data_IF_688963168385
#
_entry.id   IF_688963168385
#
_cell.length_a   1.000
_cell.length_b   1.000
_cell.length_c   1.000
_cell.angle_alpha   90.00
_cell.angle_beta   90.00
_cell.angle_gamma   90.00
#
_symmetry.space_group_name_H-M   'P 1'
#
loop_
_entity.id
_entity.type
_entity.pdbx_description
1 polymer ?
#
# COMPACT_ATOMS: atom_id res chain seq x y z
N UNK A 1 9.67 0.30 -22.74
CA UNK A 1 8.03 -0.66 -22.40
C UNK A 1 7.86 -0.07 -20.93
N UNK A 2 5.99 0.58 -21.10
CA UNK A 2 5.45 1.52 -20.29
C UNK A 2 4.89 0.51 -18.96
N UNK A 3 5.84 0.77 -17.81
CA UNK A 3 5.59 0.20 -16.32
C UNK A 3 4.43 0.00 -15.86
N UNK A 4 3.96 -0.85 -16.55
CA UNK A 4 2.26 -1.29 -16.44
C UNK A 4 1.90 -2.07 -14.78
N UNK A 5 2.08 -1.18 -13.95
CA UNK A 5 1.98 -2.38 -11.98
C UNK A 5 0.50 -2.45 -12.05
N UNK A 6 0.49 -3.73 -11.64
CA UNK A 6 -0.66 -4.48 -11.51
C UNK A 6 -0.46 -3.88 -9.66
N UNK A 7 -1.60 -3.04 -9.23
CA UNK A 7 -1.34 -1.84 -8.13
C UNK A 7 -3.05 -2.77 -7.11
N UNK A 8 -2.62 -3.42 -6.08
CA UNK A 8 -3.68 -4.08 -5.12
C UNK A 8 -3.28 -3.50 -3.98
N UNK A 9 -5.09 -3.19 -3.40
CA UNK A 9 -5.16 -2.84 -1.76
C UNK A 9 -6.04 -3.63 -1.41
N UNK A 10 -5.91 -3.66 -0.06
CA UNK A 10 -6.94 -4.23 0.92
C UNK A 10 -8.63 -3.42 0.96
N UNK A 11 -9.43 -4.34 1.32
CA UNK A 11 -10.27 -3.60 1.35
C UNK A 11 -10.70 -2.68 2.44
N UNK A 12 -10.10 -2.90 3.63
CA UNK A 12 -10.33 -2.07 4.94
C UNK A 12 -9.08 -0.66 4.12
N UNK A 13 -8.50 -0.83 3.44
CA UNK A 13 -7.96 0.67 2.53
C UNK A 13 -9.03 1.88 2.38
N UNK A 14 -10.03 0.99 1.52
CA UNK A 14 -10.80 2.20 1.49
C UNK A 14 -11.79 2.44 2.65
N UNK A 15 -11.96 2.27 4.09
CA UNK A 15 -12.62 2.17 4.91
C UNK A 15 -11.77 3.57 5.24
N UNK A 16 -10.35 3.27 5.19
CA UNK A 16 -9.02 4.15 5.87
C UNK A 16 -9.61 5.47 4.68
N UNK A 17 -9.68 5.44 3.42
CA UNK A 17 -9.39 6.76 2.20
C UNK A 17 -10.48 7.43 2.73
N UNK A 18 -12.10 6.98 3.15
CA UNK A 18 -13.11 7.40 3.47
C UNK A 18 -13.20 8.13 4.85
N UNK A 19 -12.83 7.51 5.70
CA UNK A 19 -12.00 7.92 7.51
C UNK A 19 -11.34 9.23 7.27
N UNK A 20 -10.19 9.07 6.18
CA UNK A 20 -9.43 10.86 6.45
C UNK A 20 -9.71 11.74 5.08
N UNK A 21 -10.82 11.56 4.51
CA UNK A 21 -11.28 12.51 3.64
C UNK A 21 -11.32 14.10 3.87
N UNK A 22 -11.61 14.07 5.25
CA UNK A 22 -11.79 15.43 6.12
C UNK A 22 -10.66 16.40 6.19
N UNK A 23 -9.52 15.08 6.55
CA UNK A 23 -8.01 15.49 6.68
C UNK A 23 -7.81 15.51 5.31
N UNK A 24 -8.08 15.09 4.16
CA UNK A 24 -7.65 15.19 2.99
C UNK A 24 -7.59 16.84 2.41
N UNK A 25 -8.85 16.90 2.98
CA UNK A 25 -9.42 18.49 1.73
C UNK A 25 -9.23 19.10 2.72
N UNK A 26 -9.17 19.09 4.00
CA UNK A 26 -8.09 20.22 4.93
C UNK A 26 -6.89 20.85 4.55
N UNK A 27 -6.22 19.57 3.97
CA UNK A 27 -4.60 19.79 3.47
C UNK A 27 -4.67 20.25 2.07
N UNK A 28 -5.51 19.27 0.96
CA UNK A 28 -5.19 19.84 0.10
C UNK A 28 -5.91 21.35 -0.72
N UNK A 29 -6.73 22.27 0.44
CA UNK A 29 -7.64 22.75 -0.28
C UNK A 29 -8.94 22.11 -1.64
N UNK A 30 -8.63 21.35 -1.32
CA UNK A 30 -9.71 20.51 -2.67
C UNK A 30 -10.95 20.71 -2.13
N UNK A 31 -12.05 20.77 -3.01
CA UNK A 31 -13.31 20.87 -2.68
C UNK A 31 -13.69 19.12 -2.28
N UNK A 32 -14.58 18.59 -1.69
CA UNK A 32 -15.32 17.23 -1.42
C UNK A 32 -15.16 16.67 -3.20
N UNK A 33 -16.41 17.40 -3.74
CA UNK A 33 -16.45 17.21 -5.05
C UNK A 33 -14.94 16.35 -5.76
N UNK A 34 -14.66 17.28 -6.00
CA UNK A 34 -12.61 16.80 -6.48
C UNK A 34 -12.23 16.13 -5.62
N UNK A 35 -11.90 15.29 -4.46
CA UNK A 35 -11.24 14.84 -3.40
C UNK A 35 -12.33 13.23 -3.73
N UNK A 36 -13.53 13.62 -4.25
CA UNK A 36 -14.18 12.26 -4.80
C UNK A 36 -14.15 11.45 -6.15
N UNK A 37 -13.95 12.60 -7.02
CA UNK A 37 -13.63 12.52 -7.83
C UNK A 37 -12.37 11.91 -8.28
N UNK A 38 -10.96 12.45 -7.36
CA UNK A 38 -9.89 11.34 -6.97
C UNK A 38 -9.91 9.70 -6.91
N UNK A 39 -10.42 9.83 -5.69
CA UNK A 39 -11.19 8.48 -5.25
C UNK A 39 -11.43 8.08 -6.28
N UNK A 40 -12.75 8.03 -7.02
CA UNK A 40 -13.08 7.31 -8.12
C UNK A 40 -11.99 6.64 -8.86
N UNK A 41 -10.89 8.11 -9.37
CA UNK A 41 -10.14 7.54 -10.47
C UNK A 41 -9.19 6.17 -10.19
N UNK A 42 -8.36 6.88 -8.37
CA UNK A 42 -7.56 5.84 -7.59
C UNK A 42 -8.26 4.68 -7.86
N UNK A 43 -9.43 4.13 -7.36
CA UNK A 43 -10.05 3.29 -7.23
C UNK A 43 -10.65 2.40 -8.32
N UNK A 44 -10.51 3.17 -9.49
CA UNK A 44 -10.94 2.43 -10.72
C UNK A 44 -9.25 1.63 -11.32
N UNK A 45 -7.89 2.21 -10.72
CA UNK A 45 -6.94 1.65 -11.39
C UNK A 45 -6.13 0.52 -9.97
N UNK A 46 -6.64 0.29 -9.18
CA UNK A 46 -6.10 -0.79 -8.00
C UNK A 46 -7.16 -1.72 -8.15
N UNK A 47 -6.73 -3.85 -8.25
CA UNK A 47 -7.24 -4.26 -7.97
C UNK A 47 -7.48 -4.24 -6.22
N UNK A 48 -9.13 -4.93 -6.13
CA UNK A 48 -8.94 -5.07 -4.39
C UNK A 48 -9.18 -6.68 -4.19
N UNK A 49 -8.15 -6.79 -2.83
CA UNK A 49 -7.92 -7.72 -2.35
C UNK A 49 -8.56 -7.91 -0.92
N UNK A 50 -9.17 -9.49 -1.11
CA UNK A 50 -10.43 -9.18 0.06
C UNK A 50 -9.46 -9.94 1.50
N UNK A 51 -9.48 -9.57 2.26
CA UNK A 51 -8.43 -9.81 4.17
C UNK A 51 -9.12 -11.01 4.30
N UNK A 52 -10.31 -11.33 3.94
CA UNK A 52 -11.21 -12.95 5.15
C UNK A 52 -10.24 -13.96 3.78
N UNK A 53 -9.58 -13.99 2.87
CA UNK A 53 -8.73 -14.74 1.68
C UNK A 53 -7.27 -14.95 2.53
N UNK A 54 -7.12 -13.83 3.03
CA UNK A 54 -5.54 -14.12 3.89
C UNK A 54 -5.59 -15.46 4.93
N UNK A 55 -4.74 -16.73 4.53
CA UNK A 55 -4.66 -17.40 5.56
C UNK A 55 -4.10 -17.27 6.97
N UNK A 56 -4.65 -18.08 7.82
CA UNK A 56 -4.33 -17.79 9.07
C UNK A 56 -2.52 -17.79 9.61
N UNK A 57 -1.70 -18.81 8.69
CA UNK A 57 -0.41 -18.85 9.51
C UNK A 57 0.67 -17.76 8.19
N UNK A 58 -0.37 -17.21 7.58
CA UNK A 58 0.49 -16.20 6.43
C UNK A 58 -0.11 -14.98 7.37
N UNK A 59 -0.84 -14.31 8.29
CA UNK A 59 -1.46 -13.22 9.22
C UNK A 59 -0.59 -13.37 10.10
N UNK A 60 -0.37 -14.71 10.93
CA UNK A 60 0.47 -14.80 12.10
C UNK A 60 2.08 -14.23 11.61
N UNK A 61 2.87 -14.73 10.49
CA UNK A 61 3.51 -14.66 10.15
C UNK A 61 3.95 -12.93 9.77
N UNK A 62 3.09 -12.37 9.25
CA UNK A 62 2.98 -11.28 8.70
C UNK A 62 2.96 -10.32 9.52
N UNK A 63 2.39 -10.87 11.16
CA UNK A 63 2.45 -10.00 12.53
C UNK A 63 3.29 -10.32 13.39
N UNK A 64 3.95 -11.19 13.07
CA UNK A 64 5.67 -11.34 13.92
C UNK A 64 6.78 -9.94 13.08
N UNK A 65 6.44 -9.47 11.91
CA UNK A 65 7.32 -8.48 10.86
C UNK A 65 6.66 -7.21 11.78
N UNK A 66 5.87 -7.21 12.34
CA UNK A 66 5.10 -5.48 12.71
C UNK A 66 4.58 -5.12 13.83
N UNK A 67 4.33 -6.44 14.99
CA UNK A 67 4.47 -6.26 16.24
C UNK A 67 4.97 -4.90 16.66
N UNK A 68 5.88 -4.92 16.33
CA UNK A 68 6.89 -3.80 17.24
C UNK A 68 6.79 -2.84 17.03
N UNK A 69 5.72 -2.44 15.89
CA UNK A 69 5.90 -0.78 15.21
C UNK A 69 4.42 -0.10 15.11
N UNK A 70 3.67 -1.24 13.98
CA UNK A 70 1.95 -1.28 14.45
C UNK A 70 1.71 -2.92 13.93
N UNK A 71 1.17 -3.27 14.87
CA UNK A 71 0.48 -4.69 14.47
C UNK A 71 -0.74 -4.54 13.15
N UNK A 72 -1.43 -3.20 13.31
CA UNK A 72 -2.27 -3.06 12.05
C UNK A 72 -1.50 -3.37 10.39
N UNK A 73 -0.39 -3.32 10.16
CA UNK A 73 0.47 -3.47 9.21
C UNK A 73 0.60 -4.90 8.92
N UNK A 74 0.19 -5.72 9.63
CA UNK A 74 0.29 -6.84 9.44
C UNK A 74 -0.59 -7.77 8.27
N UNK A 75 -1.68 -6.90 8.11
CA UNK A 75 -2.92 -6.99 7.39
C UNK A 75 -2.50 -6.95 5.55
N UNK A 76 -1.41 -5.69 5.33
CA UNK A 76 -0.89 -5.07 4.27
C UNK A 76 0.02 -6.34 3.43
N UNK A 77 1.17 -6.37 4.92
CA UNK A 77 2.43 -7.47 4.77
C UNK A 77 1.83 -8.89 4.44
N UNK A 78 0.48 -9.31 4.97
CA UNK A 78 0.24 -10.68 4.29
C UNK A 78 -0.43 -10.70 3.29
N UNK A 79 -1.47 -9.70 3.02
CA UNK A 79 -1.71 -9.54 1.76
C UNK A 79 -0.82 -9.33 0.36
N UNK A 80 0.33 -8.59 0.68
CA UNK A 80 1.40 -8.65 -0.30
C UNK A 80 2.10 -10.11 -0.23
N UNK A 81 2.19 -10.78 0.91
CA UNK A 81 2.65 -12.30 0.76
C UNK A 81 1.89 -13.00 -0.06
N UNK A 82 0.27 -13.23 0.05
CA UNK A 82 -0.56 -13.92 -0.93
C UNK A 82 -0.37 -13.87 -2.18
N UNK A 83 -0.20 -12.35 -2.61
CA UNK A 83 0.01 -12.14 -3.68
C UNK A 83 1.26 -12.09 -4.39
N UNK A 84 2.29 -12.63 -3.43
CA UNK A 84 3.56 -12.85 -4.27
C UNK A 84 4.40 -11.30 -5.11
N UNK A 85 3.54 -9.95 -3.91
CA UNK A 85 3.68 -8.86 -4.48
C UNK A 85 4.59 -8.41 -3.64
N UNK A 86 5.54 -7.14 -3.77
CA UNK A 86 6.09 -6.07 -3.53
C UNK A 86 4.70 -5.38 -2.70
N UNK A 87 5.25 -5.26 -0.96
CA UNK A 87 4.74 -3.83 -0.29
C UNK A 87 4.73 -2.60 -0.71
N UNK A 88 4.05 -1.90 -0.88
CA UNK A 88 4.71 -0.54 -1.64
C UNK A 88 4.31 0.29 -0.01
N UNK A 89 5.14 0.78 0.61
CA UNK A 89 4.67 1.43 2.21
C UNK A 89 5.77 3.17 1.99
N UNK A 90 5.43 3.57 2.69
CA UNK A 90 6.56 5.05 3.27
C UNK A 90 7.95 4.74 3.99
N UNK A 91 8.64 4.96 3.89
CA UNK A 91 10.24 4.80 3.94
C UNK A 91 10.50 4.86 5.31
N UNK A 92 10.14 4.94 6.18
CA UNK A 92 10.06 4.80 7.80
C UNK A 92 9.40 3.44 8.16
N UNK A 93 8.58 2.79 7.63
CA UNK A 93 7.58 1.27 7.45
C UNK A 93 8.62 0.29 7.06
N UNK A 94 8.82 0.93 5.66
CA UNK A 94 10.01 0.27 4.82
C UNK A 94 11.17 -0.34 6.01
N UNK A 95 11.81 0.64 6.32
CA UNK A 95 12.75 0.15 7.46
C UNK A 95 12.68 -0.66 8.15
N UNK A 96 11.58 -1.02 8.81
CA UNK A 96 11.57 -1.53 10.12
C UNK A 96 11.02 -2.68 9.68
N UNK A 97 10.56 -2.96 8.76
CA UNK A 97 10.31 -4.59 8.15
C UNK A 97 11.26 -4.89 7.25
N UNK A 98 12.30 -4.08 6.83
CA UNK A 98 13.73 -4.52 6.23
C UNK A 98 14.38 -5.03 7.53
N UNK A 99 14.41 -4.56 8.56
CA UNK A 99 15.22 -4.96 9.81
C UNK A 99 14.65 -6.53 10.31
N UNK A 100 13.44 -6.35 10.58
CA UNK A 100 13.09 -7.94 10.69
C UNK A 100 12.41 -8.95 10.07
N UNK A 101 13.05 -8.65 8.73
CA UNK A 101 13.81 -9.68 7.50
C UNK A 101 12.68 -10.09 6.87
N UNK A 102 11.54 -9.06 6.26
CA UNK A 102 10.72 -8.81 5.23
C UNK A 102 11.06 -7.75 4.07
N UNK A 103 11.61 -9.03 3.05
CA UNK A 103 12.19 -8.11 1.53
C UNK A 103 11.64 -7.33 0.83
N UNK A 104 10.19 -8.19 0.55
CA UNK A 104 9.50 -7.51 -0.54
C UNK A 104 8.98 -6.41 0.04
N UNK A 105 9.67 -5.22 -0.20
CA UNK A 105 8.92 -3.93 0.63
C UNK A 105 9.48 -2.97 -0.69
N UNK A 106 8.86 -2.13 -0.99
CA UNK A 106 9.43 -0.60 -1.56
C UNK A 106 8.74 0.52 -1.48
N UNK A 107 9.35 1.64 -1.32
CA UNK A 107 8.95 2.87 -1.59
C UNK A 107 8.41 3.47 -2.40
N UNK A 108 7.96 4.81 -2.18
CA UNK A 108 7.50 5.77 -3.90
C UNK A 108 9.18 5.90 -4.09
N UNK A 109 10.14 6.25 -3.60
CA UNK A 109 11.22 6.91 -3.94
C UNK A 109 11.88 5.50 -4.80
N UNK A 110 11.57 4.55 -4.31
CA UNK A 110 12.72 3.28 -4.89
C UNK A 110 11.10 2.87 -6.49
N UNK A 111 10.32 3.59 -6.04
CA UNK A 111 9.56 3.43 -7.58
C UNK A 111 9.83 4.33 -8.48
N UNK A 112 10.19 5.27 -8.12
CA UNK A 112 10.56 7.01 -8.95
C UNK A 112 12.00 6.56 -9.52
N UNK A 113 12.76 5.87 -8.47
CA UNK A 113 14.05 5.67 -9.40
C UNK A 113 14.39 4.58 -10.48
N UNK A 114 13.29 4.03 -10.52
CA UNK A 114 12.91 2.49 -11.25
C UNK A 114 12.38 3.43 -12.70
N UNK A 115 11.14 4.34 -12.37
CA UNK A 115 10.96 4.73 -13.53
C UNK A 115 11.53 5.91 -14.31
N UNK A 116 12.71 6.41 -13.47
CA UNK A 116 13.56 7.47 -14.03
C UNK A 116 14.31 6.95 -15.05
N UNK A 117 14.61 5.79 -14.85
CA UNK A 117 16.05 4.89 -15.15
C UNK A 117 14.91 3.87 -16.68
N UNK A 118 13.87 3.63 -16.38
CA UNK A 118 13.01 3.14 -17.62
C UNK A 118 12.86 4.56 -18.92
N UNK A 119 12.91 5.39 -18.16
CA UNK A 119 13.06 6.46 -19.18
C UNK A 119 13.63 7.28 -20.09
N UNK A 120 15.21 7.13 -19.52
CA UNK A 120 16.25 7.26 -19.39
C UNK A 120 17.43 6.61 -20.80
N UNK A 121 16.66 5.58 -21.08
CA UNK A 121 16.98 4.00 -22.45
C UNK A 121 16.08 4.51 -23.52
#
# INVERSE_FOLDING_TARGET
MSGNFDVYICEFNIVELFKHKEKIIKNTKLSLKEILEIFYLILKRVKIFHEDDIPRDILRKSYEYCKEKDPNDAVFVAAAMCLKAKFWTGDSLKDHLLKNGFTDVVSTNDLMKQYKYNVSD
#
